data_IF_706409293317
#
_entry.id   IF_706409293317
#
_cell.length_a   1.000
_cell.length_b   1.000
_cell.length_c   1.000
_cell.angle_alpha   90.00
_cell.angle_beta   90.00
_cell.angle_gamma   90.00
#
_symmetry.space_group_name_H-M   'P 1'
#
loop_
_entity.id
_entity.type
_entity.pdbx_description
1 polymer ?
#
# COMPACT_ATOMS: atom_id res chain seq x y z
N UNK A 1 4.98 -92.33 -33.86
CA UNK A 1 3.51 -92.29 -33.39
C UNK A 1 3.20 -91.06 -32.97
N UNK A 2 2.97 -90.30 -34.07
CA UNK A 2 2.63 -88.48 -33.44
C UNK A 2 1.24 -87.91 -33.56
N UNK A 3 1.17 -87.23 -32.54
CA UNK A 3 -0.39 -86.10 -32.55
C UNK A 3 0.50 -84.85 -32.76
N UNK A 4 -0.28 -84.38 -33.78
CA UNK A 4 -0.39 -82.88 -34.18
C UNK A 4 -1.57 -82.10 -33.31
N UNK A 5 -1.12 -80.90 -32.47
CA UNK A 5 -1.82 -79.96 -32.21
C UNK A 5 -1.65 -78.46 -32.75
N UNK A 6 -3.26 -78.56 -33.38
CA UNK A 6 -3.55 -76.98 -33.99
C UNK A 6 -3.55 -76.44 -32.98
N UNK A 7 -2.52 -75.44 -32.89
CA UNK A 7 -3.02 -73.34 -32.36
C UNK A 7 -4.20 -73.19 -33.27
N UNK A 8 -5.31 -73.32 -32.24
CA UNK A 8 -6.13 -71.13 -32.77
C UNK A 8 -5.79 -70.65 -31.73
N UNK A 9 -5.23 -69.71 -32.53
CA UNK A 9 -4.93 -67.82 -32.26
C UNK A 9 -7.03 -67.24 -32.25
N UNK A 10 -7.04 -67.52 -30.78
CA UNK A 10 -7.52 -66.02 -30.30
C UNK A 10 -7.17 -65.18 -30.08
N UNK A 11 -7.77 -63.89 -31.28
CA UNK A 11 -7.25 -62.33 -31.14
C UNK A 11 -8.14 -61.61 -29.75
N UNK A 12 -7.74 -61.53 -28.82
CA UNK A 12 -8.52 -59.69 -28.24
C UNK A 12 -8.58 -58.73 -28.50
N UNK A 13 -9.50 -58.58 -28.64
CA UNK A 13 -9.59 -56.77 -29.13
C UNK A 13 -9.46 -55.68 -27.90
N UNK A 14 -8.79 -55.35 -27.92
CA UNK A 14 -8.28 -54.30 -26.76
C UNK A 14 -8.94 -52.96 -26.92
N UNK A 15 -10.25 -52.96 -26.71
CA UNK A 15 -11.27 -51.77 -26.85
C UNK A 15 -10.21 -50.54 -25.73
N UNK A 16 -9.49 -49.65 -26.67
CA UNK A 16 -8.90 -48.77 -25.43
C UNK A 16 -9.85 -47.27 -25.57
N UNK A 17 -10.56 -47.15 -24.39
CA UNK A 17 -11.39 -46.42 -24.00
C UNK A 17 -11.05 -44.86 -23.93
N UNK A 18 -10.62 -43.95 -24.98
CA UNK A 18 -10.22 -42.72 -24.66
C UNK A 18 -10.76 -41.80 -23.75
N UNK A 19 -10.66 -41.75 -22.44
CA UNK A 19 -11.23 -40.44 -21.91
C UNK A 19 -10.70 -39.35 -22.51
N UNK A 20 -11.54 -38.75 -22.83
CA UNK A 20 -11.50 -37.32 -22.94
C UNK A 20 -11.61 -36.78 -22.10
N UNK A 21 -10.45 -36.30 -21.73
CA UNK A 21 -10.63 -34.76 -20.57
C UNK A 21 -10.92 -33.63 -21.40
N UNK A 22 -12.26 -33.33 -21.12
CA UNK A 22 -13.05 -31.93 -21.28
C UNK A 22 -12.24 -31.04 -20.58
N UNK A 23 -11.25 -30.05 -20.63
CA UNK A 23 -10.46 -28.96 -20.27
C UNK A 23 -11.88 -28.08 -20.38
N UNK A 24 -13.00 -28.08 -19.17
CA UNK A 24 -13.89 -26.67 -19.34
C UNK A 24 -13.57 -25.59 -19.40
N UNK A 25 -12.77 -25.24 -20.46
CA UNK A 25 -12.71 -23.54 -20.81
C UNK A 25 -13.77 -22.77 -20.12
N UNK A 26 -14.07 -22.39 -18.96
CA UNK A 26 -15.21 -21.47 -18.51
C UNK A 26 -14.73 -20.12 -19.59
N UNK A 27 -15.62 -20.12 -20.64
CA UNK A 27 -15.43 -19.06 -21.13
C UNK A 27 -16.11 -17.73 -20.38
N UNK A 28 -15.01 -16.86 -19.78
CA UNK A 28 -15.37 -15.55 -19.08
C UNK A 28 -16.34 -14.57 -20.23
N UNK A 29 -17.74 -14.47 -19.50
CA UNK A 29 -18.47 -13.92 -20.00
C UNK A 29 -17.76 -12.16 -20.86
N UNK A 30 -17.90 -12.00 -21.61
CA UNK A 30 -17.23 -10.91 -21.57
C UNK A 30 -17.77 -9.67 -20.89
N UNK A 31 -16.90 -8.52 -20.34
CA UNK A 31 -17.65 -7.60 -19.41
C UNK A 31 -18.58 -7.10 -20.03
N UNK A 32 -19.69 -6.72 -19.72
CA UNK A 32 -20.77 -5.48 -20.08
C UNK A 32 -20.31 -4.31 -20.61
N UNK A 33 -20.25 -4.16 -22.24
CA UNK A 33 -20.13 -2.33 -22.23
C UNK A 33 -21.02 -1.36 -22.09
N UNK A 34 -20.35 -0.13 -21.43
CA UNK A 34 -21.36 0.72 -20.95
C UNK A 34 -22.25 1.31 -22.70
N UNK A 35 -23.11 2.14 -22.43
CA UNK A 35 -24.33 2.11 -23.21
C UNK A 35 -23.61 3.61 -24.40
N UNK A 36 -22.89 4.19 -23.44
CA UNK A 36 -21.96 5.12 -23.75
C UNK A 36 -20.88 5.57 -23.04
N UNK A 37 -19.51 6.05 -23.58
CA UNK A 37 -18.61 6.06 -22.60
C UNK A 37 -18.74 6.86 -21.30
N UNK A 38 -18.02 6.15 -20.13
CA UNK A 38 -18.40 6.98 -19.09
C UNK A 38 -17.51 8.33 -18.41
N UNK A 39 -18.15 8.97 -17.55
CA UNK A 39 -17.50 9.64 -17.09
C UNK A 39 -17.36 9.12 -15.54
N UNK A 40 -15.74 9.18 -15.00
CA UNK A 40 -15.56 8.25 -13.61
C UNK A 40 -15.02 9.22 -12.84
N UNK A 41 -15.55 9.04 -11.76
CA UNK A 41 -14.62 10.42 -10.77
C UNK A 41 -13.86 9.50 -9.79
N UNK A 42 -12.82 9.61 -9.87
CA UNK A 42 -11.71 9.47 -9.27
C UNK A 42 -11.56 10.25 -7.97
N UNK A 43 -11.29 9.80 -6.55
CA UNK A 43 -10.53 10.36 -5.15
C UNK A 43 -9.17 10.21 -4.95
N UNK A 44 -8.51 10.48 -4.72
CA UNK A 44 -7.46 10.20 -3.97
C UNK A 44 -6.96 10.65 -2.97
N UNK A 45 -6.63 10.30 -1.75
CA UNK A 45 -6.87 10.09 -0.05
C UNK A 45 -5.40 9.95 0.54
N UNK A 46 -4.24 8.71 -0.89
CA UNK A 46 -2.87 8.73 -0.38
C UNK A 46 -1.84 9.05 -1.38
N UNK A 47 -1.85 9.55 -1.86
CA UNK A 47 -1.20 10.42 -2.89
C UNK A 47 -0.77 9.29 -4.07
N UNK A 48 -1.56 8.44 -4.11
CA UNK A 48 -1.45 7.44 -5.51
C UNK A 48 -1.62 7.81 -7.30
N UNK A 49 -2.29 8.99 -7.10
CA UNK A 49 -2.55 9.67 -8.30
C UNK A 49 -0.69 9.55 -9.33
N UNK A 50 -0.07 10.56 -8.28
CA UNK A 50 1.60 10.61 -8.57
C UNK A 50 2.13 9.33 -9.29
N UNK A 51 1.77 7.97 -9.11
CA UNK A 51 2.50 6.88 -9.51
C UNK A 51 1.12 6.34 -10.44
N UNK A 52 -0.06 5.88 -10.38
CA UNK A 52 -1.04 5.72 -11.29
C UNK A 52 -1.66 6.70 -12.48
N UNK A 53 -1.99 7.63 -12.56
CA UNK A 53 -2.36 8.53 -13.19
C UNK A 53 -2.45 8.38 -14.40
N UNK A 54 -1.06 7.80 -14.62
CA UNK A 54 -0.37 7.52 -16.54
C UNK A 54 -0.95 6.43 -16.64
N UNK A 55 -1.31 5.74 -16.01
CA UNK A 55 -1.89 4.14 -16.33
C UNK A 55 -3.05 4.34 -16.66
N UNK A 56 -3.80 4.98 -15.59
CA UNK A 56 -5.50 5.10 -15.34
C UNK A 56 -5.81 5.97 -16.84
N UNK A 57 -5.36 7.06 -17.19
CA UNK A 57 -5.10 7.98 -18.49
C UNK A 57 -4.69 6.81 -19.87
N UNK A 58 -3.96 5.72 -19.79
CA UNK A 58 -3.62 5.31 -20.50
C UNK A 58 -4.85 4.32 -21.12
N UNK A 59 -5.42 3.84 -19.78
CA UNK A 59 -7.14 2.82 -19.76
C UNK A 59 -7.58 3.49 -20.90
N UNK A 60 -8.02 4.92 -20.39
CA UNK A 60 -9.02 5.70 -21.14
C UNK A 60 -8.26 5.41 -22.63
N UNK A 61 -7.42 5.90 -23.00
CA UNK A 61 -6.73 6.06 -24.48
C UNK A 61 -7.02 4.63 -24.86
N UNK A 62 -6.48 3.54 -24.37
CA UNK A 62 -6.44 2.11 -24.66
C UNK A 62 -8.06 1.96 -25.24
N UNK A 63 -9.44 2.25 -24.22
CA UNK A 63 -10.59 1.77 -24.25
C UNK A 63 -11.22 2.87 -24.08
N UNK A 64 -11.74 4.26 -25.26
CA UNK A 64 -11.84 5.14 -25.35
C UNK A 64 -13.97 4.69 -25.50
N UNK A 65 -13.89 3.41 -25.83
CA UNK A 65 -15.61 3.14 -26.39
C UNK A 65 -16.06 2.70 -24.44
N UNK A 66 -15.51 2.80 -23.38
CA UNK A 66 -15.12 2.72 -21.86
C UNK A 66 -15.49 3.88 -21.28
N UNK A 67 -14.88 4.68 -21.32
CA UNK A 67 -14.34 5.82 -20.68
C UNK A 67 -14.06 7.44 -21.60
N UNK A 68 -15.03 8.08 -21.32
CA UNK A 68 -14.40 9.49 -22.34
C UNK A 68 -13.80 10.62 -21.30
N UNK A 69 -13.89 10.44 -19.98
CA UNK A 69 -13.30 11.57 -19.02
C UNK A 69 -13.40 10.71 -17.55
N UNK A 70 -11.99 11.12 -17.12
CA UNK A 70 -12.00 10.76 -15.61
C UNK A 70 -11.73 12.26 -15.73
N UNK A 71 -12.36 12.44 -13.81
CA UNK A 71 -12.42 13.38 -12.93
C UNK A 71 -11.47 13.33 -11.35
N UNK A 72 -10.42 13.80 -11.47
CA UNK A 72 -9.82 13.17 -10.32
C UNK A 72 -9.39 14.28 -9.33
N UNK A 73 -9.95 13.87 -7.87
CA UNK A 73 -10.08 14.60 -6.99
C UNK A 73 -9.00 13.96 -5.68
N UNK A 74 -8.69 15.34 -4.46
CA UNK A 74 -8.13 14.57 -3.86
C UNK A 74 -8.59 15.28 -2.24
N UNK A 75 -8.38 14.36 -1.09
CA UNK A 75 -8.99 14.14 -0.10
C UNK A 75 -7.95 13.97 1.53
N UNK A 76 -8.34 14.26 2.03
CA UNK A 76 -7.56 13.36 3.46
C UNK A 76 -7.98 12.14 3.69
N UNK A 77 -7.17 10.88 4.34
CA UNK A 77 -8.26 9.79 4.45
C UNK A 77 -9.06 9.95 5.72
N UNK A 78 -9.03 10.79 6.49
CA UNK A 78 -9.85 11.12 7.58
C UNK A 78 -11.51 11.45 7.08
N UNK A 79 -11.25 12.51 6.38
CA UNK A 79 -12.61 12.82 5.32
C UNK A 79 -13.45 11.99 4.56
N UNK A 80 -12.68 11.04 3.97
CA UNK A 80 -13.47 10.47 2.72
C UNK A 80 -14.31 9.70 3.37
N UNK A 81 -14.18 8.78 4.36
CA UNK A 81 -15.35 7.78 4.62
C UNK A 81 -16.42 8.67 5.47
N UNK A 82 -16.18 9.63 6.03
CA UNK A 82 -17.30 9.97 6.18
C UNK A 82 -17.98 11.04 5.12
N UNK A 83 -17.43 11.32 3.93
CA UNK A 83 -18.09 11.95 3.01
C UNK A 83 -18.83 10.54 2.39
N UNK A 84 -18.14 9.45 2.11
CA UNK A 84 -18.73 8.67 1.56
C UNK A 84 -19.91 7.66 1.93
N UNK A 85 -20.11 7.63 3.40
CA UNK A 85 -20.86 7.26 4.30
C UNK A 85 -21.96 8.74 3.95
N UNK A 86 -21.83 9.95 4.06
CA UNK A 86 -22.79 10.98 4.21
C UNK A 86 -23.82 10.05 2.68
N UNK A 87 -22.87 10.53 1.19
CA UNK A 87 -23.27 9.83 0.39
C UNK A 87 -24.65 8.80 -0.03
N UNK A 88 -24.03 7.77 0.54
CA UNK A 88 -24.95 6.17 0.96
C UNK A 88 -26.14 6.76 1.40
N UNK A 89 -25.92 7.27 2.72
CA UNK A 89 -26.90 7.40 3.50
C UNK A 89 -27.94 8.03 2.75
N UNK A 90 -27.77 9.01 1.73
CA UNK A 90 -28.58 9.88 1.01
C UNK A 90 -28.72 9.63 0.08
N UNK A 91 -28.54 8.31 -0.20
CA UNK A 91 -29.11 7.47 -1.65
C UNK A 91 -28.19 7.76 -3.01
N UNK A 92 -26.83 8.62 -2.64
CA UNK A 92 -26.24 8.92 -4.06
C UNK A 92 -25.13 8.54 -3.58
N UNK A 93 -23.99 8.24 -5.02
CA UNK A 93 -22.48 7.94 -4.79
C UNK A 93 -22.38 9.06 -6.03
N UNK A 94 -21.60 9.99 -5.65
CA UNK A 94 -20.98 10.90 -6.83
C UNK A 94 -19.20 10.40 -6.75
N UNK A 95 -18.25 9.34 -5.99
CA UNK A 95 -17.11 8.55 -5.81
C UNK A 95 -17.15 7.93 -7.01
N UNK A 96 -16.96 7.29 -7.70
CA UNK A 96 -16.84 6.40 -8.30
C UNK A 96 -15.90 5.30 -8.05
N UNK A 97 -14.38 5.74 -8.06
CA UNK A 97 -13.34 5.26 -7.75
C UNK A 97 -12.40 6.10 -6.59
N UNK A 98 -11.66 5.10 -5.86
CA UNK A 98 -11.01 5.53 -4.73
C UNK A 98 -9.69 5.03 -4.56
N UNK A 99 -8.61 5.66 -4.52
CA UNK A 99 -7.19 5.56 -4.40
C UNK A 99 -6.62 5.65 -2.79
N UNK A 100 -6.66 4.76 -2.23
CA UNK A 100 -6.65 4.72 -1.11
C UNK A 100 -4.79 3.71 0.27
N UNK A 101 -4.59 4.72 0.88
CA UNK A 101 -4.25 3.57 2.26
C UNK A 101 -4.66 3.02 2.55
N UNK A 102 -4.13 1.96 4.11
CA UNK A 102 -4.80 1.64 5.19
C UNK A 102 -5.44 1.73 5.71
N UNK A 103 -5.23 3.46 6.03
CA UNK A 103 -6.05 3.95 6.51
C UNK A 103 -7.55 4.57 6.44
N UNK A 104 -7.91 4.76 5.27
CA UNK A 104 -9.16 5.40 5.04
C UNK A 104 -9.87 3.54 4.74
N UNK A 105 -8.71 2.96 3.94
CA UNK A 105 -9.37 1.59 3.55
C UNK A 105 -9.85 1.10 5.15
N UNK A 106 -9.29 1.30 6.45
CA UNK A 106 -10.11 0.12 7.33
C UNK A 106 -10.96 1.00 7.98
N UNK A 107 -10.94 2.51 7.49
CA UNK A 107 -12.27 3.65 8.58
C UNK A 107 -13.71 2.69 7.61
N UNK A 108 -13.21 3.15 5.81
CA UNK A 108 -14.35 2.41 5.69
C UNK A 108 -14.77 1.02 5.46
N UNK A 109 -14.23 0.28 5.78
CA UNK A 109 -14.19 -1.07 6.28
C UNK A 109 -15.14 -1.27 7.64
N UNK A 110 -14.94 -0.66 8.37
CA UNK A 110 -15.44 -0.37 9.95
C UNK A 110 -17.13 0.17 9.70
N UNK A 111 -17.10 1.04 8.79
CA UNK A 111 -18.49 1.81 8.28
C UNK A 111 -19.24 1.55 7.25
N UNK A 112 -18.65 0.25 6.61
CA UNK A 112 -18.83 -0.79 5.59
C UNK A 112 -19.26 -0.05 4.38
N UNK A 113 -18.77 1.03 3.53
CA UNK A 113 -18.90 1.58 2.63
C UNK A 113 -18.36 0.98 1.53
N UNK A 114 -17.67 -0.08 1.41
CA UNK A 114 -16.78 -0.40 0.25
C UNK A 114 -17.88 -1.74 -0.47
N UNK A 115 -17.84 -1.60 -1.89
CA UNK A 115 -18.21 -2.98 -2.61
C UNK A 115 -17.50 -3.89 -2.47
N UNK A 116 -18.40 -5.29 -2.04
CA UNK A 116 -16.99 -6.50 -1.80
C UNK A 116 -17.39 -6.87 -3.50
N UNK A 117 -16.16 -7.02 -3.64
CA UNK A 117 -15.38 -7.43 -5.38
C UNK A 117 -15.14 -8.75 -5.33
N UNK A 118 -14.50 -9.47 -4.45
CA UNK A 118 -14.04 -10.74 -4.07
C UNK A 118 -15.27 -11.41 -3.09
N UNK A 119 -15.25 -12.81 -3.23
CA UNK A 119 -15.09 -13.75 -4.41
C UNK A 119 -16.20 -13.53 -5.34
N UNK A 120 -17.16 -12.64 -5.72
CA UNK A 120 -18.19 -12.48 -6.72
C UNK A 120 -17.69 -12.47 -8.19
N UNK A 121 -16.50 -11.39 -8.38
CA UNK A 121 -15.63 -11.24 -9.48
C UNK A 121 -14.26 -11.68 -9.89
N UNK A 122 -14.30 -12.69 -9.28
CA UNK A 122 -12.85 -12.98 -8.79
C UNK A 122 -12.65 -13.70 -9.99
N UNK A 123 -13.80 -14.11 -11.36
CA UNK A 123 -12.78 -15.19 -12.24
C UNK A 123 -13.05 -13.94 -13.69
N UNK A 124 -12.98 -12.69 -13.04
CA UNK A 124 -12.25 -11.32 -13.98
C UNK A 124 -10.40 -10.88 -13.29
N UNK A 125 -10.16 -11.88 -12.63
CA UNK A 125 -8.99 -11.60 -12.33
C UNK A 125 -8.28 -12.79 -12.53
N UNK A 126 -6.32 -12.85 -12.76
CA UNK A 126 -6.00 -13.86 -11.96
C UNK A 126 -5.67 -14.47 -10.36
N UNK A 127 -5.21 -15.57 -10.81
CA UNK A 127 -4.71 -16.15 -9.48
C UNK A 127 -4.20 -14.98 -8.52
N UNK A 128 -4.50 -14.46 -7.87
CA UNK A 128 -3.90 -12.95 -6.58
C UNK A 128 -3.01 -13.61 -5.80
N UNK A 129 -2.71 -14.53 -5.61
CA UNK A 129 -1.48 -14.99 -5.06
C UNK A 129 -0.33 -15.42 -5.89
N UNK A 130 -0.49 -15.71 -7.13
CA UNK A 130 0.64 -15.93 -7.72
C UNK A 130 1.26 -15.01 -8.76
N UNK A 131 0.07 -14.07 -8.23
CA UNK A 131 0.75 -12.36 -9.40
C UNK A 131 1.24 -12.00 -8.21
N UNK A 132 1.07 -11.05 -7.20
CA UNK A 132 1.51 -10.63 -6.24
C UNK A 132 2.63 -10.78 -5.54
N UNK A 133 3.63 -10.68 -4.93
CA UNK A 133 4.85 -9.97 -4.30
C UNK A 133 4.08 -10.85 -2.91
N UNK A 134 4.78 -11.70 -1.57
CA UNK A 134 4.17 -12.37 -0.73
C UNK A 134 3.58 -11.15 -0.06
N UNK A 135 4.32 -10.46 0.37
CA UNK A 135 3.95 -8.85 1.22
C UNK A 135 2.90 -8.67 0.80
N UNK A 136 2.65 -7.74 -0.75
CA UNK A 136 1.50 -7.59 -1.44
C UNK A 136 0.30 -8.20 -1.43
N UNK A 137 0.69 -9.77 -1.19
CA UNK A 137 -0.59 -9.98 -1.05
C UNK A 137 -1.27 -10.81 0.13
N UNK A 138 -0.07 -10.26 1.28
CA UNK A 138 -0.76 -10.72 2.54
C UNK A 138 -1.64 -9.04 2.53
N UNK A 139 -1.07 -8.17 2.43
CA UNK A 139 -1.53 -6.75 2.19
C UNK A 139 -3.31 -7.06 1.32
N UNK A 140 -3.22 -7.73 0.54
CA UNK A 140 -4.30 -8.27 -0.34
C UNK A 140 -5.60 -8.76 0.22
N UNK A 141 -5.14 -9.94 1.16
CA UNK A 141 -6.17 -10.02 1.90
C UNK A 141 -6.51 -9.29 3.21
N UNK A 142 -5.85 -8.60 3.53
CA UNK A 142 -6.27 -7.50 4.52
C UNK A 142 -7.64 -6.48 4.03
N UNK A 143 -7.35 -6.59 2.34
CA UNK A 143 -8.28 -5.84 1.70
C UNK A 143 -9.44 -6.54 2.30
N UNK A 144 -9.94 -8.01 2.66
CA UNK A 144 -10.81 -8.49 2.49
C UNK A 144 -11.97 -8.65 1.18
N UNK A 145 -11.38 -8.45 0.13
CA UNK A 145 -11.95 -8.66 -0.98
C UNK A 145 -12.76 -7.58 -1.37
N UNK A 146 -12.68 -6.59 -0.95
CA UNK A 146 -13.15 -4.99 -0.82
C UNK A 146 -12.13 -4.06 -1.40
N UNK A 147 -10.76 -4.54 -1.58
CA UNK A 147 -9.66 -3.39 -2.21
C UNK A 147 -8.84 -4.21 -3.41
N UNK A 148 -8.39 -3.71 -4.19
CA UNK A 148 -7.10 -4.42 -4.32
C UNK A 148 -5.72 -3.52 -4.18
N UNK A 149 -4.47 -4.03 -4.21
CA UNK A 149 -3.39 -3.79 -3.64
C UNK A 149 -2.49 -3.15 -5.17
N UNK A 150 -2.45 -1.91 -5.23
CA UNK A 150 -1.58 -1.44 -6.34
C UNK A 150 -0.46 -1.15 -6.50
N UNK A 151 -0.06 -1.11 -5.42
CA UNK A 151 1.44 -0.58 -5.11
C UNK A 151 1.72 -1.05 -3.63
N UNK A 152 2.96 -1.76 -3.12
CA UNK A 152 3.41 -2.25 -1.93
C UNK A 152 4.81 -1.80 -1.63
N UNK A 153 5.21 -2.09 -0.25
CA UNK A 153 6.52 -1.63 0.14
C UNK A 153 6.65 -1.71 1.53
N UNK A 154 7.83 -2.40 2.07
CA UNK A 154 8.45 -2.07 3.72
C UNK A 154 8.52 -0.50 3.91
N UNK A 155 7.72 -0.49 4.66
CA UNK A 155 7.66 0.61 4.77
C UNK A 155 8.23 1.65 5.87
N UNK A 156 8.11 1.22 7.00
CA UNK A 156 8.54 1.44 8.58
C UNK A 156 8.79 0.97 9.28
N UNK A 157 9.56 1.26 10.41
CA UNK A 157 9.52 2.46 11.18
C UNK A 157 11.13 2.98 10.61
N UNK A 158 10.98 3.76 9.64
CA UNK A 158 12.77 4.48 9.14
C UNK A 158 12.48 5.83 9.37
N UNK A 159 13.90 5.83 9.71
CA UNK A 159 14.74 7.51 10.13
C UNK A 159 15.33 8.05 9.08
N UNK A 160 14.81 9.30 8.74
CA UNK A 160 15.72 10.09 7.45
C UNK A 160 16.05 11.11 8.74
N UNK A 161 17.27 11.81 8.19
CA UNK A 161 18.30 12.28 9.20
C UNK A 161 19.59 13.55 8.35
N UNK A 162 19.52 14.56 8.78
CA UNK A 162 20.61 15.77 8.58
C UNK A 162 21.92 15.28 8.86
N UNK A 163 22.90 14.37 8.41
CA UNK A 163 24.31 13.95 9.06
C UNK A 163 25.01 15.33 8.88
N UNK A 164 25.20 16.34 8.90
CA UNK A 164 25.93 17.64 9.00
C UNK A 164 25.25 18.11 10.58
N UNK A 165 23.69 17.82 10.92
CA UNK A 165 23.56 18.10 12.23
C UNK A 165 23.69 16.97 13.41
N UNK A 166 22.88 15.55 12.64
CA UNK A 166 23.60 14.55 13.89
C UNK A 166 24.69 14.10 13.68
N UNK A 167 25.63 14.24 14.66
CA UNK A 167 26.65 13.49 14.49
C UNK A 167 26.70 12.24 15.51
N UNK A 168 25.87 12.14 16.63
CA UNK A 168 25.75 11.03 17.31
C UNK A 168 24.26 10.48 17.16
N UNK A 169 24.66 9.91 16.07
CA UNK A 169 23.08 9.04 15.39
C UNK A 169 22.28 7.97 16.70
N UNK A 170 21.49 7.90 17.12
CA UNK A 170 20.87 7.35 18.27
C UNK A 170 20.20 6.22 17.17
N UNK A 171 20.80 4.73 18.16
CA UNK A 171 20.37 3.50 17.47
C UNK A 171 19.45 2.60 17.98
N UNK A 172 19.02 2.94 19.10
CA UNK A 172 17.66 2.26 19.95
C UNK A 172 16.90 3.48 20.04
N UNK A 173 15.57 3.10 20.61
CA UNK A 173 14.39 3.76 20.77
C UNK A 173 14.86 4.04 21.69
N UNK A 174 15.35 4.05 22.79
CA UNK A 174 15.56 4.48 24.10
C UNK A 174 16.41 6.20 23.76
N UNK A 175 17.56 5.77 22.76
CA UNK A 175 18.49 6.55 22.72
C UNK A 175 18.13 7.74 21.65
N UNK A 176 17.03 7.02 21.02
CA UNK A 176 16.07 8.25 20.20
C UNK A 176 15.37 9.58 21.15
N UNK A 177 14.60 8.27 22.15
CA UNK A 177 13.72 9.21 23.54
C UNK A 177 15.22 10.38 23.82
N UNK A 178 16.25 9.71 24.71
CA UNK A 178 17.15 10.56 25.06
C UNK A 178 17.93 11.71 24.17
N UNK A 179 17.63 11.22 22.81
CA UNK A 179 18.30 12.27 21.65
C UNK A 179 17.26 13.62 21.85
N UNK A 180 16.12 13.27 21.56
CA UNK A 180 14.93 13.97 21.27
C UNK A 180 14.83 14.94 22.64
N UNK A 181 14.74 14.74 23.73
CA UNK A 181 14.85 15.24 25.07
C UNK A 181 16.09 16.41 24.88
N UNK A 182 17.29 15.96 25.01
CA UNK A 182 18.39 16.66 24.66
C UNK A 182 18.06 18.03 23.49
N UNK A 183 17.29 17.40 22.62
CA UNK A 183 17.17 18.45 21.28
C UNK A 183 15.41 18.76 21.07
N UNK A 184 15.06 19.37 21.89
CA UNK A 184 13.33 19.58 21.89
C UNK A 184 12.90 20.34 20.47
N UNK A 185 11.78 19.87 20.00
CA UNK A 185 11.59 19.98 18.74
C UNK A 185 12.89 19.61 17.37
N UNK A 186 13.54 18.98 17.29
CA UNK A 186 14.20 18.70 16.39
C UNK A 186 14.16 17.06 16.31
N UNK A 187 13.24 16.31 16.49
CA UNK A 187 12.66 15.49 16.00
C UNK A 187 10.91 15.39 15.55
N UNK A 188 10.35 14.91 14.37
CA UNK A 188 8.69 14.49 14.17
C UNK A 188 8.52 13.43 13.61
N UNK A 189 7.53 13.18 14.02
CA UNK A 189 6.32 12.32 12.63
C UNK A 189 5.00 12.97 12.67
N UNK A 190 4.51 12.81 11.10
CA UNK A 190 3.25 13.19 11.20
C UNK A 190 2.04 12.45 11.65
N UNK A 191 0.65 12.79 11.76
CA UNK A 191 -0.30 12.65 12.34
C UNK A 191 -0.38 11.03 11.70
N UNK A 192 -0.49 9.58 12.31
CA UNK A 192 -0.54 8.60 12.18
C UNK A 192 -1.50 8.41 11.17
N UNK A 193 -2.83 8.69 11.46
CA UNK A 193 -3.97 8.46 10.40
C UNK A 193 -3.96 9.28 9.28
N UNK A 194 -2.96 10.05 8.90
CA UNK A 194 -3.28 10.52 7.50
C UNK A 194 -1.27 10.62 7.65
N UNK A 195 -0.33 9.88 7.29
CA UNK A 195 0.60 9.77 7.29
C UNK A 195 1.19 8.57 7.23
N UNK A 196 1.85 7.72 6.31
CA UNK A 196 2.21 6.23 5.71
C UNK A 196 3.10 6.25 7.05
N UNK A 197 4.69 7.18 6.91
CA UNK A 197 5.75 7.32 8.17
C UNK A 197 5.24 7.52 9.28
N UNK A 198 4.03 7.98 9.47
CA UNK A 198 4.13 8.32 10.74
C UNK A 198 3.03 7.00 11.52
N UNK A 199 2.30 6.54 10.49
CA UNK A 199 1.33 5.20 11.12
C UNK A 199 2.51 4.33 11.36
N UNK A 200 3.58 3.50 10.30
CA UNK A 200 4.38 2.58 10.31
C UNK A 200 5.47 3.10 11.41
N UNK A 201 5.97 3.96 11.81
CA UNK A 201 6.59 4.92 13.20
C UNK A 201 5.79 4.29 14.46
N UNK A 202 4.26 4.82 14.48
CA UNK A 202 4.24 4.10 15.63
C UNK A 202 3.59 2.54 15.75
N UNK A 203 3.49 1.66 14.66
CA UNK A 203 3.26 0.32 14.60
C UNK A 203 4.43 0.06 14.25
N UNK A 204 5.49 0.24 14.38
CA UNK A 204 7.28 -0.28 14.90
C UNK A 204 7.62 -0.11 15.81
N UNK A 205 6.93 0.30 16.89
CA UNK A 205 7.76 0.69 18.15
C UNK A 205 7.41 -0.47 19.08
N UNK A 206 6.17 -1.47 19.34
CA UNK A 206 5.67 -2.46 20.37
C UNK A 206 6.89 -3.42 19.59
N UNK A 207 7.22 -3.82 18.65
CA UNK A 207 8.60 -4.74 18.33
C UNK A 207 9.82 -4.17 18.99
N UNK A 208 9.95 -3.13 18.73
CA UNK A 208 11.33 -2.56 19.35
C UNK A 208 11.49 -2.28 20.90
N UNK A 209 10.30 -1.78 21.38
CA UNK A 209 10.09 -1.88 22.95
C UNK A 209 9.83 -3.66 23.34
N UNK A 210 9.45 -4.32 22.29
CA UNK A 210 9.53 -5.72 23.07
C UNK A 210 7.82 -5.98 24.05
N UNK A 211 6.87 -5.03 23.18
CA UNK A 211 5.55 -5.30 23.74
C UNK A 211 5.09 -6.91 23.66
N UNK A 212 3.94 -7.08 24.59
CA UNK A 212 3.19 -8.47 24.78
C UNK A 212 2.52 -8.89 23.56
N UNK A 213 1.94 -7.94 23.09
CA UNK A 213 1.21 -8.05 21.50
C UNK A 213 1.23 -7.16 20.41
N UNK A 214 2.15 -6.82 19.63
CA UNK A 214 2.07 -6.16 18.58
C UNK A 214 1.03 -5.75 17.72
N UNK A 215 -0.04 -6.88 17.72
CA UNK A 215 -1.17 -6.56 17.03
C UNK A 215 -2.38 -5.78 17.58
N UNK A 216 -2.66 -5.66 19.10
CA UNK A 216 -3.21 -5.12 20.17
C UNK A 216 -2.72 -4.00 20.50
N UNK A 217 -3.15 -2.94 19.67
CA UNK A 217 -2.83 -1.62 20.41
C UNK A 217 -3.59 -1.23 21.52
N UNK A 218 -4.68 -1.53 21.93
CA UNK A 218 -5.97 -1.46 23.24
C UNK A 218 -5.04 -1.82 24.34
N UNK A 219 -4.50 -3.17 24.82
CA UNK A 219 -4.73 -4.28 25.52
C UNK A 219 -2.62 -4.39 25.25
N UNK A 220 -1.99 -4.87 24.07
CA UNK A 220 -0.99 -5.58 24.17
C UNK A 220 0.02 -3.93 24.48
N UNK A 221 -0.22 -2.62 23.77
CA UNK A 221 0.96 -1.29 23.52
C UNK A 221 1.27 -0.24 25.25
N UNK A 222 1.65 -1.59 26.41
CA UNK A 222 1.71 -0.97 27.04
C UNK A 222 2.78 0.05 27.02
N UNK A 223 3.94 -0.50 26.67
CA UNK A 223 5.46 0.04 26.79
C UNK A 223 5.32 1.36 25.44
N UNK A 224 4.94 1.35 24.50
CA UNK A 224 4.52 2.12 23.25
C UNK A 224 4.23 3.54 23.66
N UNK A 225 2.75 2.69 24.44
CA UNK A 225 2.09 4.30 24.75
C UNK A 225 3.01 5.18 25.73
N UNK A 226 3.23 4.35 26.90
CA UNK A 226 4.09 4.79 27.99
C UNK A 226 5.62 6.02 27.06
N UNK A 227 6.11 4.90 26.01
CA UNK A 227 7.36 5.90 25.06
C UNK A 227 6.68 7.10 24.91
N UNK A 228 5.47 6.92 23.57
CA UNK A 228 5.08 7.98 23.09
C UNK A 228 4.87 9.20 24.07
N UNK A 229 4.04 8.70 25.14
CA UNK A 229 3.88 10.03 25.72
C UNK A 229 5.33 10.93 26.54
N UNK A 230 6.08 10.18 26.59
CA UNK A 230 7.53 10.86 27.04
C UNK A 230 8.04 11.18 25.43
N UNK A 231 7.96 10.82 24.36
CA UNK A 231 8.35 11.32 23.17
C UNK A 231 7.91 12.09 22.90
N UNK A 232 6.40 12.45 23.13
CA UNK A 232 5.86 13.87 22.93
C UNK A 232 6.29 14.98 23.63
N UNK A 233 6.98 14.76 24.92
CA UNK A 233 7.38 16.20 25.80
C UNK A 233 8.18 16.83 25.49
N UNK A 234 9.17 16.05 23.84
CA UNK A 234 10.31 16.41 23.00
C UNK A 234 9.64 17.46 21.92
N UNK A 235 8.35 17.13 21.37
CA UNK A 235 7.81 17.45 19.89
C UNK A 235 6.79 18.30 20.47
N UNK A 236 7.18 19.33 19.45
CA UNK A 236 6.00 20.71 19.73
C UNK A 236 4.99 20.33 19.22
N UNK A 237 4.75 19.77 17.70
CA UNK A 237 3.37 19.68 17.30
C UNK A 237 3.77 18.42 15.71
N UNK A 238 2.27 17.86 15.71
CA UNK A 238 2.50 16.98 14.87
C UNK A 238 1.66 17.46 13.64
N UNK A 239 2.28 17.42 12.50
CA UNK A 239 1.63 17.63 10.90
C UNK A 239 0.65 17.09 10.60
N UNK A 240 -0.33 17.36 10.15
CA UNK A 240 -1.84 16.37 9.29
C UNK A 240 -1.13 15.94 8.72
N UNK A 241 0.09 15.85 8.22
CA UNK A 241 0.51 14.72 6.53
C UNK A 241 2.05 14.83 6.55
N UNK A 242 2.42 13.47 5.86
CA UNK A 242 3.90 13.96 5.90
C UNK A 242 4.61 14.71 4.82
N UNK A 243 4.10 15.40 4.12
CA UNK A 243 5.28 16.10 3.55
C UNK A 243 5.22 17.41 3.97
N UNK A 244 5.11 17.80 5.28
CA UNK A 244 5.38 18.85 6.01
C UNK A 244 6.93 18.43 6.50
N UNK A 245 6.52 17.53 7.06
CA UNK A 245 8.15 16.69 8.08
C UNK A 245 8.84 16.40 6.87
N UNK A 246 9.11 16.19 5.56
CA UNK A 246 10.08 16.47 4.58
C UNK A 246 11.04 17.89 4.14
N UNK A 247 9.65 18.68 4.36
CA UNK A 247 9.56 20.25 3.89
C UNK A 247 10.61 20.68 5.19
N UNK A 248 10.30 20.41 6.65
CA UNK A 248 10.77 20.94 7.93
C UNK A 248 12.48 20.41 7.95
N UNK A 249 12.37 18.92 7.28
CA UNK A 249 13.93 18.30 7.50
C UNK A 249 14.84 18.70 6.58
N UNK A 250 14.36 19.23 5.18
CA UNK A 250 14.87 20.20 4.59
C UNK A 250 15.01 21.27 4.48
N UNK A 251 14.55 22.14 5.05
CA UNK A 251 14.52 23.58 5.53
C UNK A 251 15.46 23.88 7.06
N UNK A 252 16.05 22.47 7.84
CA UNK A 252 16.44 22.74 8.67
C UNK A 252 16.02 22.93 10.17
N UNK A 253 14.47 22.88 10.18
CA UNK A 253 13.61 23.10 11.17
C UNK A 253 13.63 21.82 11.87
N UNK A 254 13.94 20.81 11.57
CA UNK A 254 13.81 19.50 12.22
C UNK A 254 15.04 18.55 11.38
N UNK A 255 15.90 17.56 12.64
CA UNK A 255 17.33 16.62 12.14
C UNK A 255 17.06 15.71 12.20
N UNK A 256 15.94 14.87 12.33
CA UNK A 256 15.49 13.38 12.83
C UNK A 256 13.69 13.22 12.19
N UNK A 257 13.14 12.75 11.08
CA UNK A 257 12.25 13.05 11.24
C UNK A 257 12.37 11.26 11.08
N UNK A 258 10.24 10.53 11.10
CA UNK A 258 10.11 9.12 10.80
C UNK A 258 9.75 9.69 9.04
N UNK A 259 10.46 8.27 8.10
CA UNK A 259 10.05 8.44 7.02
C UNK A 259 9.68 6.95 6.42
N UNK A 260 9.97 6.54 5.05
CA UNK A 260 9.45 4.80 4.21
C UNK A 260 10.65 5.28 3.07
N UNK A 261 10.59 4.00 2.67
CA UNK A 261 11.83 3.67 1.88
C UNK A 261 11.37 4.59 0.79
N UNK A 262 10.36 4.94 0.11
CA UNK A 262 10.16 5.79 -1.07
C UNK A 262 10.30 7.28 -0.66
N UNK A 263 9.80 7.06 0.04
CA UNK A 263 9.48 9.11 0.59
C UNK A 263 11.00 9.44 1.18
N UNK A 264 12.05 9.24 1.21
CA UNK A 264 13.45 9.51 0.78
C UNK A 264 13.66 10.05 -0.35
N UNK A 265 13.67 9.03 -1.81
CA UNK A 265 13.86 8.86 -2.39
C UNK A 265 13.47 10.11 -3.05
N UNK A 266 11.76 9.93 -3.38
CA UNK A 266 11.61 10.86 -4.31
C UNK A 266 11.67 12.79 -3.69
N UNK A 267 11.56 12.82 -2.69
CA UNK A 267 11.86 14.34 -2.08
C UNK A 267 13.54 14.47 -2.67
N UNK A 268 14.29 13.82 -2.37
CA UNK A 268 16.27 14.34 -3.15
C UNK A 268 16.04 14.51 -4.05
N UNK A 269 15.05 13.94 -4.98
CA UNK A 269 15.18 14.18 -6.69
C UNK A 269 14.19 15.33 -6.61
N UNK A 270 13.76 15.74 -6.02
CA UNK A 270 12.69 17.14 -6.04
C UNK A 270 13.69 18.29 -6.14
N UNK A 271 14.28 17.88 -4.72
CA UNK A 271 15.50 18.78 -4.16
C UNK A 271 14.65 19.55 -2.54
N UNK A 272 13.49 18.97 -2.42
CA UNK A 272 13.09 19.17 -0.91
C UNK A 272 13.93 19.00 -0.11
N UNK A 273 14.41 17.08 -0.10
CA UNK A 273 15.77 17.11 0.71
C UNK A 273 17.30 17.48 0.08
N UNK A 274 18.53 18.08 0.69
CA UNK A 274 19.45 17.87 0.17
C UNK A 274 19.73 16.14 0.08
N UNK A 275 20.63 15.69 -0.93
CA UNK A 275 21.01 14.67 -1.63
C UNK A 275 21.73 13.25 -0.68
N UNK A 276 22.71 14.40 0.54
CA UNK A 276 23.05 13.62 0.84
C UNK A 276 22.74 13.10 2.38
N UNK A 277 21.21 13.73 2.65
CA UNK A 277 21.06 13.29 3.96
C UNK A 277 20.69 11.56 3.73
N UNK A 278 20.83 11.13 4.91
CA UNK A 278 20.65 9.84 5.43
C UNK A 278 19.32 8.98 6.08
N UNK A 279 19.00 7.70 5.90
CA UNK A 279 17.77 6.90 6.76
C UNK A 279 19.25 6.24 7.50
N UNK A 280 18.24 5.57 8.64
CA UNK A 280 18.73 5.06 9.59
C UNK A 280 17.26 3.99 10.22
N UNK A 281 17.86 2.62 10.66
CA UNK A 281 17.14 1.53 11.54
C UNK A 281 17.70 2.10 12.69
N UNK A 282 16.36 1.55 13.69
CA UNK A 282 17.20 1.35 15.71
C UNK A 282 17.43 -0.42 15.44
N UNK A 283 18.20 -0.40 16.41
CA UNK A 283 18.25 -2.07 16.94
C UNK A 283 16.95 -3.18 17.51
N UNK A 284 17.13 -3.57 16.52
CA UNK A 284 15.71 -4.46 16.79
C UNK A 284 14.40 -4.40 16.18
N UNK A 285 14.65 -3.84 14.79
CA UNK A 285 13.58 -2.85 13.59
C UNK A 285 12.96 -4.64 13.36
N UNK A 286 12.25 -4.06 12.96
CA UNK A 286 10.78 -4.56 11.91
C UNK A 286 10.53 -3.59 11.18
N UNK A 287 10.85 -3.90 10.29
CA UNK A 287 9.83 -3.39 8.60
C UNK A 287 7.91 -3.41 9.22
N UNK A 288 7.65 -2.71 9.49
CA UNK A 288 5.99 -2.83 8.81
C UNK A 288 5.36 -2.56 7.78
N UNK A 289 5.04 -3.77 6.96
CA UNK A 289 4.68 -3.24 5.49
C UNK A 289 3.38 -2.56 5.50
N UNK A 290 3.44 -1.59 4.10
CA UNK A 290 2.42 -0.79 3.49
C UNK A 290 2.12 -1.10 2.19
N UNK A 291 0.50 -0.37 1.86
CA UNK A 291 0.20 -0.74 0.24
C UNK A 291 -1.03 0.29 0.35
N UNK A 292 -0.72 0.57 -0.87
CA UNK A 292 -1.85 1.35 -1.73
C UNK A 292 -2.68 0.43 -2.36
N UNK A 293 -4.49 0.84 -2.14
CA UNK A 293 -5.31 0.09 -2.98
C UNK A 293 -6.36 1.15 -3.82
N UNK A 294 -6.66 0.62 -4.82
CA UNK A 294 -8.15 0.38 -5.63
C UNK A 294 -9.09 -0.47 -4.68
N UNK A 295 -10.22 0.72 -4.60
CA UNK A 295 -11.42 0.81 -3.93
C UNK A 295 -12.81 0.99 -4.67
N UNK A 296 -14.04 0.83 -4.78
CA UNK A 296 -14.92 0.78 -5.56
C UNK A 296 -15.97 1.32 -4.18
N UNK A 297 -16.62 2.24 -4.13
CA UNK A 297 -17.68 2.72 -3.01
C UNK A 297 -18.74 1.98 -3.38
N UNK A 298 -19.40 1.24 -2.51
CA UNK A 298 -20.80 0.72 -2.47
C UNK A 298 -22.04 1.82 -3.11
N UNK A 299 -23.00 1.37 -4.04
CA UNK A 299 -23.79 2.10 -4.56
C UNK A 299 -23.77 2.96 -5.99
N UNK A 300 -22.53 2.41 -6.62
CA UNK A 300 -21.70 2.76 -7.76
C UNK A 300 -22.55 2.00 -8.74
N UNK A 301 -22.87 2.81 -9.74
CA UNK A 301 -23.84 1.31 -11.11
C UNK A 301 -23.83 0.81 -11.54
N UNK A 302 -23.62 -0.68 -11.46
CA UNK A 302 -23.26 -1.98 -11.82
C UNK A 302 -22.53 -1.42 -13.74
N UNK A 303 -23.46 -1.34 -14.52
CA UNK A 303 -22.05 -0.13 -15.62
C UNK A 303 -20.66 0.40 -15.30
N UNK A 304 -20.88 0.81 -14.45
CA UNK A 304 -19.48 1.52 -13.73
C UNK A 304 -18.37 0.52 -13.04
N UNK A 305 -19.33 -0.13 -12.59
CA UNK A 305 -18.39 -1.31 -11.57
C UNK A 305 -17.72 -2.00 -12.81
N UNK A 306 -18.70 -2.81 -13.60
CA UNK A 306 -18.35 -3.32 -14.92
C UNK A 306 -16.89 -2.48 -15.66
N UNK A 307 -17.25 -1.33 -16.02
CA UNK A 307 -15.91 -0.78 -16.32
C UNK A 307 -14.82 -0.28 -15.29
N UNK A 308 -14.73 -0.01 -13.89
CA UNK A 308 -13.50 0.32 -13.10
C UNK A 308 -13.45 -1.56 -12.83
N UNK A 309 -13.51 -3.22 -13.03
CA UNK A 309 -13.18 -4.28 -12.59
C UNK A 309 -12.32 -4.18 -13.72
N UNK A 310 -12.59 -3.53 -14.80
CA UNK A 310 -11.64 -4.24 -16.38
C UNK A 310 -10.35 -3.22 -16.16
N UNK A 311 -10.47 -1.59 -15.26
CA UNK A 311 -9.82 -1.08 -15.09
C UNK A 311 -8.86 -1.50 -14.15
N UNK A 312 -9.21 -1.91 -12.96
CA UNK A 312 -8.49 -2.79 -12.01
C UNK A 312 -7.44 -3.82 -12.74
N UNK A 313 -8.45 -4.60 -13.47
CA UNK A 313 -7.50 -5.52 -13.96
C UNK A 313 -6.40 -5.36 -15.18
N UNK A 314 -6.26 -4.17 -15.57
CA UNK A 314 -5.76 -3.46 -16.64
C UNK A 314 -4.23 -2.78 -15.97
N UNK A 315 -4.69 -2.58 -15.10
CA UNK A 315 -3.40 -1.43 -13.80
C UNK A 315 -2.62 -2.88 -12.83
N UNK A 316 -3.10 -4.37 -12.88
CA UNK A 316 -2.49 -5.09 -12.49
C UNK A 316 -1.52 -5.77 -13.72
N UNK A 317 -1.39 -5.39 -14.77
CA UNK A 317 -0.30 -5.56 -15.98
C UNK A 317 0.97 -5.36 -15.69
N UNK A 318 2.15 -6.24 -15.95
CA UNK A 318 3.34 -5.42 -15.53
C UNK A 318 4.07 -4.45 -16.37
N UNK A 319 2.93 -3.78 -17.60
CA UNK A 319 3.22 -2.83 -18.28
C UNK A 319 2.90 -1.52 -17.83
N UNK A 320 2.34 -1.76 -16.68
CA UNK A 320 1.14 -0.78 -15.94
C UNK A 320 1.88 -0.93 -14.57
N UNK A 321 2.09 -1.59 -14.15
CA UNK A 321 2.54 -1.66 -12.90
C UNK A 321 4.25 -0.62 -12.95
N UNK A 322 4.91 -0.90 -13.74
CA UNK A 322 5.65 0.23 -14.22
C UNK A 322 5.92 1.19 -14.00
N UNK A 323 5.16 1.13 -13.66
CA UNK A 323 4.48 2.93 -13.36
C UNK A 323 4.88 3.45 -11.80
N UNK A 324 4.59 2.24 -11.14
CA UNK A 324 4.72 2.32 -9.85
C UNK A 324 6.12 2.60 -9.27
N UNK A 325 6.69 1.70 -9.85
CA UNK A 325 8.31 2.97 -9.80
C UNK A 325 8.65 4.61 -9.53
N UNK A 326 7.62 5.08 -10.71
CA UNK A 326 7.83 6.88 -10.77
C UNK A 326 9.08 6.99 -10.29
N UNK A 327 9.28 8.34 -9.75
CA UNK A 327 10.52 8.65 -9.16
C UNK A 327 11.42 7.95 -8.01
N UNK A 328 10.89 7.19 -7.43
CA UNK A 328 11.32 6.58 -6.55
C UNK A 328 9.85 6.64 -4.90
N UNK A 329 9.03 7.34 -5.47
CA UNK A 329 7.73 7.51 -4.52
C UNK A 329 7.29 5.77 -4.45
N UNK A 330 7.13 5.44 -2.80
CA UNK A 330 6.59 4.40 -2.35
C UNK A 330 7.62 3.15 -2.70
N UNK A 331 8.92 3.08 -2.94
CA UNK A 331 9.83 2.02 -3.52
C UNK A 331 10.02 1.31 -3.08
N UNK A 332 10.00 0.01 -3.48
CA UNK A 332 10.00 -0.58 -4.37
C UNK A 332 8.62 0.13 -5.66
N UNK A 333 7.88 -0.34 -5.08
CA UNK A 333 6.56 0.31 -5.84
C UNK A 333 5.72 -0.89 -6.16
N UNK A 334 6.10 -1.51 -7.48
CA UNK A 334 5.53 -2.64 -8.11
C UNK A 334 4.70 -3.74 -7.02
N UNK A 335 3.46 -4.11 -7.17
CA UNK A 335 2.99 -4.70 -5.82
C UNK A 335 3.38 -6.17 -6.66
N UNK A 336 3.03 -6.82 -8.14
CA UNK A 336 3.44 -7.95 -8.75
C UNK A 336 4.71 -8.23 -8.81
N UNK A 337 4.43 -10.21 -9.25
CA UNK A 337 6.09 -10.29 -9.85
C UNK A 337 6.28 -10.00 -11.28
N UNK A 338 7.12 -10.11 -12.06
CA UNK A 338 7.79 -9.84 -13.04
C UNK A 338 7.80 -8.26 -13.77
N UNK A 339 7.80 -7.16 -13.03
CA UNK A 339 8.16 -6.54 -13.21
C UNK A 339 9.68 -5.71 -12.67
N UNK A 340 10.84 -5.67 -13.63
CA UNK A 340 12.12 -5.02 -13.03
C UNK A 340 11.90 -3.11 -13.91
N UNK A 341 12.90 -3.00 -13.00
CA UNK A 341 13.33 -1.49 -13.53
C UNK A 341 13.28 -1.26 -14.59
N UNK A 342 13.79 -1.62 -15.53
CA UNK A 342 14.03 -1.53 -17.01
C UNK A 342 12.84 -1.17 -17.38
N UNK A 343 11.61 -2.03 -17.25
CA UNK A 343 10.60 -1.36 -17.74
C UNK A 343 9.61 -0.36 -17.32
N UNK A 344 10.35 0.63 -16.17
CA UNK A 344 10.14 1.88 -16.21
C UNK A 344 9.84 2.57 -17.04
N UNK A 345 9.25 4.12 -16.89
CA UNK A 345 9.93 5.57 -17.66
C UNK A 345 11.34 5.24 -17.00
N UNK A 346 12.00 6.19 -18.18
CA UNK A 346 13.58 5.97 -18.32
C UNK A 346 13.54 7.24 -17.43
N UNK A 347 12.74 8.44 -17.29
CA UNK A 347 13.11 9.10 -16.16
C UNK A 347 12.95 8.89 -14.65
N UNK A 348 12.11 7.67 -13.97
CA UNK A 348 12.01 6.47 -12.86
C UNK A 348 13.28 6.15 -12.94
N UNK A 349 13.56 5.40 -14.12
CA UNK A 349 15.26 3.95 -13.86
C UNK A 349 16.28 5.06 -13.85
N UNK A 350 16.35 6.49 -14.20
CA UNK A 350 17.56 7.44 -14.03
C UNK A 350 17.41 7.70 -12.36
N UNK A 351 16.25 8.49 -11.88
CA UNK A 351 16.45 8.47 -10.75
C UNK A 351 16.66 7.64 -9.36
N UNK A 352 15.89 6.77 -10.11
CA UNK A 352 16.61 5.27 -9.01
C UNK A 352 17.27 5.04 -8.78
N UNK A 353 18.08 5.02 -10.47
CA UNK A 353 19.41 4.97 -10.47
C UNK A 353 20.76 5.71 -9.06
N UNK A 354 20.17 7.09 -9.33
CA UNK A 354 21.10 7.84 -8.91
C UNK A 354 20.73 8.43 -7.31
N UNK A 355 19.20 8.46 -7.14
CA UNK A 355 18.65 8.95 -5.69
C UNK A 355 18.32 7.48 -5.01
N UNK A 356 18.04 6.20 -5.28
CA UNK A 356 17.92 5.16 -4.31
C UNK A 356 19.48 5.01 -3.97
N UNK A 357 19.03 3.68 -2.69
CA UNK A 357 19.89 3.41 -1.69
C UNK A 357 20.09 2.23 -2.08
N UNK A 358 21.53 1.62 -2.38
CA UNK A 358 21.86 0.30 -2.44
C UNK A 358 21.55 -0.39 -1.41
N UNK A 359 22.02 0.62 0.22
CA UNK A 359 21.48 -0.38 1.17
C UNK A 359 19.93 -0.99 1.34
N UNK A 360 19.34 -0.90 0.93
CA UNK A 360 17.60 -1.29 1.03
C UNK A 360 17.56 -2.36 0.50
N UNK A 361 18.06 -3.13 -0.09
CA UNK A 361 18.10 -4.12 -0.42
C UNK A 361 18.61 -5.40 0.69
N UNK A 362 19.95 -5.18 1.26
CA UNK A 362 20.02 -5.99 2.42
C UNK A 362 19.02 -5.36 3.52
N UNK A 363 18.85 -4.37 4.10
CA UNK A 363 17.86 -3.67 5.05
C UNK A 363 16.48 -4.39 4.96
N UNK A 364 16.13 -4.86 3.81
CA UNK A 364 14.57 -5.55 3.46
C UNK A 364 15.01 -6.97 3.85
N UNK A 365 16.20 -7.37 3.43
CA UNK A 365 16.06 -8.76 2.99
C UNK A 365 16.43 -9.48 4.82
N UNK A 366 17.36 -8.33 5.53
CA UNK A 366 17.86 -9.08 6.69
C UNK A 366 17.07 -8.75 7.90
N UNK A 367 15.88 -7.71 7.82
CA UNK A 367 14.65 -7.68 8.97
C UNK A 367 13.46 -8.26 8.52
N UNK A 368 13.24 -8.59 9.39
CA UNK A 368 11.35 -8.86 9.34
C UNK A 368 10.45 -8.07 8.88
N UNK A 369 9.82 -8.08 8.35
CA UNK A 369 8.34 -7.73 7.86
C UNK A 369 7.17 -8.14 8.65
N UNK A 370 6.68 -7.26 9.22
CA UNK A 370 5.37 -7.40 10.18
C UNK A 370 4.32 -7.01 9.30
N UNK A 371 2.82 -7.23 9.39
CA UNK A 371 1.75 -6.95 8.74
C UNK A 371 1.45 -5.94 9.53
N UNK A 372 0.64 -4.62 9.08
CA UNK A 372 -0.37 -3.71 9.55
C UNK A 372 -0.51 -3.72 10.44
N UNK A 373 -1.26 -3.18 11.29
CA UNK A 373 -2.71 -3.49 12.25
C UNK A 373 -3.96 -3.81 11.47
N UNK A 374 -4.86 -4.80 11.57
CA UNK A 374 -6.06 -5.16 10.67
C UNK A 374 -6.89 -3.95 11.10
N UNK A 375 -8.11 -3.54 10.43
CA UNK A 375 -8.67 -2.50 10.05
C UNK A 375 -9.05 -1.83 11.36
N UNK A 376 -9.93 -3.22 12.50
CA UNK A 376 -10.55 -2.42 13.70
C UNK A 376 -9.57 -2.42 14.77
N UNK A 377 -8.64 -2.75 15.03
CA UNK A 377 -7.28 -2.38 15.30
C UNK A 377 -6.06 -0.90 14.96
N UNK A 378 -6.50 -0.97 13.86
CA UNK A 378 -5.89 -0.19 13.14
C UNK A 378 -6.60 1.69 13.99
N UNK A 379 -7.93 1.13 13.91
CA UNK A 379 -8.97 2.50 13.77
C UNK A 379 -9.18 3.17 15.75
N UNK A 380 -8.64 1.54 16.33
CA UNK A 380 -9.39 1.81 17.48
C UNK A 380 -7.32 2.58 18.02
N UNK A 381 -5.99 2.08 17.28
CA UNK A 381 -4.81 2.83 17.34
C UNK A 381 -4.89 4.33 17.09
N UNK A 382 -5.51 4.81 15.97
CA UNK A 382 -5.74 6.50 15.83
C UNK A 382 -6.66 6.95 16.76
N UNK A 383 -7.59 6.68 17.53
CA UNK A 383 -8.67 7.18 17.91
C UNK A 383 -7.50 7.22 19.48
N UNK A 384 -7.08 6.39 19.87
CA UNK A 384 -5.93 6.26 21.39
C UNK A 384 -5.04 7.51 20.84
N UNK A 385 -4.33 7.40 19.89
CA UNK A 385 -3.51 8.17 19.67
C UNK A 385 -4.02 9.64 19.94
N UNK A 386 -4.79 9.78 19.17
CA UNK A 386 -5.22 11.35 18.96
C UNK A 386 -5.66 11.93 20.18
N UNK A 387 -6.30 10.59 21.29
CA UNK A 387 -6.26 11.27 22.69
C UNK A 387 -5.78 11.26 23.75
N UNK A 388 -4.63 10.51 23.36
CA UNK A 388 -3.41 10.59 24.80
C UNK A 388 -2.33 11.55 23.88
N UNK A 389 -1.95 11.25 22.92
CA UNK A 389 -0.59 12.38 22.82
C UNK A 389 -0.72 13.28 21.69
N UNK A 390 -1.33 13.45 20.42
CA UNK A 390 -1.84 14.04 19.80
C UNK A 390 -2.70 15.18 20.02
N UNK A 391 -3.70 15.47 20.89
CA UNK A 391 -5.09 16.09 20.54
C UNK A 391 -4.87 17.75 21.15
N UNK A 392 -3.77 17.98 21.46
CA UNK A 392 -2.58 19.42 22.06
C UNK A 392 -2.19 19.67 21.27
N UNK A 393 -1.45 18.69 19.93
CA UNK A 393 -0.14 20.01 19.04
C UNK A 393 -0.81 19.14 17.87
N UNK A 394 -2.12 18.55 17.09
CA UNK A 394 -1.93 18.75 15.66
C UNK A 394 -2.41 19.98 15.23
N UNK A 395 -1.77 20.02 14.22
CA UNK A 395 -1.72 21.45 13.15
C UNK A 395 -1.92 20.86 11.95
#
# INVERSE_FOLDING_TARGET
MGAKLRNTLSAAACLAAGAVLATGSFAQTPPAKPKAPLTVSVIDVAGDLQISQPAIEKFRKDHPDLVSRFVFTKATAPELAAKLKAQQDAGRVDIDFVLTGNDALAAGMEQGIWLEILPKYQDRFPDLEKLYHPGAYSMQKMGRGQAFVIDWYPSGPLLEYAPDRVKDLPDTAQGLLAWCKAHPGKFMYARPSNSGPGRTFVMGLPYLLGDKDPLDPVNGWEKTWAYLKQLDSCIDYYPGGTTATMKELGEGSRDIIATTTGWDINPRYLGIVPEEFKVATLKGFHWVGDANYMAIPKGVSQEKVDVLLQMIAFLLKPEQQAYMYDHGYMYPGPAIHGVPLDMAPKESQDTIRKFGRPEYERMIADNPIEPPLDAKPLVAMFDKWDREIGSAKMK
#
